data_IF_233020878469
#
_entry.id   IF_233020878469
#
_cell.length_a   1.000
_cell.length_b   1.000
_cell.length_c   1.000
_cell.angle_alpha   90.00
_cell.angle_beta   90.00
_cell.angle_gamma   90.00
#
_symmetry.space_group_name_H-M   'P 1'
#
loop_
_entity.id
_entity.type
_entity.pdbx_description
1 polymer ?
#
# COMPACT_ATOMS: atom_id res chain seq x y z
N UNK A 1 0.67 -1.71 23.88
CA UNK A 1 2.58 -1.21 23.52
C UNK A 1 2.57 -0.91 22.34
N UNK A 2 3.52 -0.04 21.98
CA UNK A 2 3.99 0.90 20.85
C UNK A 2 4.98 -0.03 20.27
N UNK A 3 4.87 -0.60 19.60
CA UNK A 3 5.88 -1.46 18.84
C UNK A 3 6.22 -0.86 17.36
N UNK A 4 6.98 0.62 17.65
CA UNK A 4 7.71 1.34 16.73
C UNK A 4 8.48 0.52 15.30
N UNK A 5 7.57 0.16 14.22
CA UNK A 5 7.42 -0.69 13.25
C UNK A 5 8.79 0.19 12.31
N UNK A 6 9.79 -0.42 11.65
CA UNK A 6 11.24 0.32 10.26
C UNK A 6 10.56 -0.83 9.75
N UNK A 7 11.15 -0.46 8.36
CA UNK A 7 11.16 -1.34 7.36
C UNK A 7 12.15 -2.63 7.37
N UNK A 8 13.03 -2.65 7.81
CA UNK A 8 14.17 -3.63 8.19
C UNK A 8 13.91 -4.24 7.17
N UNK A 9 14.52 -3.86 6.07
CA UNK A 9 14.84 -4.59 4.48
C UNK A 9 14.21 -4.07 3.40
N UNK A 10 12.45 -4.19 4.15
CA UNK A 10 11.63 -3.97 2.99
C UNK A 10 11.57 -3.00 2.01
N UNK A 11 11.76 -3.07 1.06
CA UNK A 11 11.65 -2.36 -0.12
C UNK A 11 10.19 -2.14 -1.46
N UNK A 12 9.08 -2.58 -0.99
CA UNK A 12 8.22 -2.62 -2.04
C UNK A 12 7.40 -1.57 -2.24
N UNK A 13 7.60 -0.53 -1.04
CA UNK A 13 7.49 0.98 -2.01
C UNK A 13 8.26 1.72 -3.12
N UNK A 14 9.44 0.71 -3.15
CA UNK A 14 10.11 1.57 -4.20
C UNK A 14 10.56 0.08 -5.78
N UNK A 15 9.91 -0.86 -5.24
CA UNK A 15 9.75 -1.77 -6.25
C UNK A 15 8.45 -1.77 -7.34
N UNK A 16 8.22 -0.28 -7.73
CA UNK A 16 7.53 -0.39 -8.78
C UNK A 16 5.72 -0.66 -9.06
N UNK A 17 5.44 -0.40 -7.62
CA UNK A 17 3.84 -0.54 -7.38
C UNK A 17 3.05 1.02 -7.43
N UNK A 18 3.51 1.90 -6.88
CA UNK A 18 3.57 3.27 -6.78
C UNK A 18 3.76 4.33 -8.03
N UNK A 19 2.86 5.25 -7.87
CA UNK A 19 3.57 6.27 -8.84
C UNK A 19 4.17 7.43 -8.06
N UNK A 20 5.15 8.09 -8.48
CA UNK A 20 6.10 9.17 -7.70
C UNK A 20 7.32 9.58 -8.47
N UNK A 21 7.89 10.37 -8.02
CA UNK A 21 8.96 11.25 -8.65
C UNK A 21 10.09 11.08 -7.58
N UNK A 22 11.48 10.51 -8.29
CA UNK A 22 12.51 10.79 -6.84
C UNK A 22 14.11 11.67 -8.27
N UNK A 23 14.28 12.97 -7.42
CA UNK A 23 15.25 13.21 -8.07
C UNK A 23 15.12 13.55 -10.00
N UNK A 24 13.88 13.91 -10.01
CA UNK A 24 13.82 13.44 -11.88
C UNK A 24 13.73 12.03 -12.64
N UNK A 25 14.09 11.42 -11.65
CA UNK A 25 13.54 9.61 -12.04
C UNK A 25 12.12 9.49 -11.82
N UNK A 26 11.19 8.90 -12.85
CA UNK A 26 9.88 8.78 -12.19
C UNK A 26 10.02 7.43 -12.01
N UNK A 27 9.16 6.49 -11.31
CA UNK A 27 8.45 5.08 -10.61
C UNK A 27 7.63 5.01 -10.97
N UNK A 28 6.68 3.96 -11.54
CA UNK A 28 5.45 3.59 -11.37
C UNK A 28 5.12 1.97 -11.72
N UNK A 29 4.07 1.74 -11.68
CA UNK A 29 3.11 -0.13 -12.03
C UNK A 29 4.86 -0.34 -13.25
N UNK A 30 5.37 -1.61 -12.81
CA UNK A 30 6.22 -1.67 -13.62
C UNK A 30 7.37 -1.30 -13.89
N UNK A 31 7.69 -0.38 -13.22
CA UNK A 31 9.12 0.74 -12.96
C UNK A 31 9.56 0.78 -11.94
N UNK A 32 10.13 0.03 -11.19
CA UNK A 32 11.35 0.60 -10.31
C UNK A 32 11.86 1.59 -9.83
N UNK A 33 11.90 2.42 -8.47
CA UNK A 33 12.60 3.28 -8.38
C UNK A 33 14.05 3.40 -8.89
N UNK A 34 14.77 4.00 -9.41
CA UNK A 34 15.99 4.40 -10.07
C UNK A 34 16.86 3.97 -8.85
N UNK A 35 16.55 4.76 -7.92
CA UNK A 35 17.48 4.70 -6.35
C UNK A 35 17.22 3.05 -6.09
N UNK A 36 16.54 2.23 -6.15
CA UNK A 36 16.82 1.21 -5.53
C UNK A 36 17.85 0.44 -5.81
N UNK A 37 18.17 0.06 -4.49
CA UNK A 37 19.90 -0.79 -4.79
C UNK A 37 19.30 -2.00 -4.38
N UNK A 38 20.49 -2.90 -4.13
CA UNK A 38 20.23 -4.35 -3.81
C UNK A 38 19.79 -4.68 -2.57
N UNK A 39 19.95 -3.85 -1.53
CA UNK A 39 19.95 -3.55 0.30
C UNK A 39 18.59 -2.64 0.69
N UNK A 40 18.11 -1.71 -0.66
CA UNK A 40 17.51 -0.13 -0.40
C UNK A 40 17.87 0.78 -0.92
N UNK A 41 17.11 1.66 -0.80
CA UNK A 41 17.10 3.15 -1.32
C UNK A 41 18.89 3.77 -0.92
N UNK A 42 19.70 3.92 -2.39
CA UNK A 42 21.31 4.16 -2.33
C UNK A 42 21.38 5.74 -1.98
N UNK A 43 20.08 6.57 -2.06
CA UNK A 43 19.92 7.74 -1.48
C UNK A 43 19.24 7.78 -0.17
N UNK A 44 19.24 6.95 1.05
CA UNK A 44 18.26 6.69 1.93
C UNK A 44 18.21 7.96 2.55
N UNK A 45 19.15 8.81 3.17
CA UNK A 45 19.71 9.73 4.08
C UNK A 45 19.04 11.29 2.96
N UNK A 46 19.07 11.32 2.04
CA UNK A 46 19.36 12.41 0.68
C UNK A 46 17.87 11.93 -0.03
N UNK A 47 16.72 11.58 0.35
CA UNK A 47 15.67 10.84 -0.33
C UNK A 47 14.34 12.41 -0.39
N UNK A 48 13.66 12.63 -1.24
CA UNK A 48 12.81 13.43 -1.25
C UNK A 48 12.17 13.85 -0.51
N UNK A 49 11.84 15.09 -0.23
CA UNK A 49 10.44 15.28 0.92
C UNK A 49 9.59 14.43 0.46
N UNK A 50 8.70 14.89 -0.71
CA UNK A 50 7.77 13.89 -1.81
C UNK A 50 8.20 13.36 -2.73
N UNK A 51 7.59 12.16 -3.08
CA UNK A 51 7.04 11.53 -2.03
C UNK A 51 7.83 10.73 -0.72
N UNK A 52 9.38 10.27 -0.86
CA UNK A 52 9.63 9.66 -0.49
C UNK A 52 10.10 9.50 1.70
N UNK A 53 9.86 10.88 1.81
CA UNK A 53 9.85 10.89 3.20
C UNK A 53 8.76 11.08 4.01
N UNK A 54 7.59 11.48 3.44
CA UNK A 54 6.15 11.33 3.42
C UNK A 54 5.74 10.60 3.81
N UNK A 55 5.34 9.03 2.51
CA UNK A 55 5.00 8.21 2.36
C UNK A 55 5.00 7.40 3.82
N UNK A 56 4.02 6.22 4.52
CA UNK A 56 4.02 5.43 5.18
C UNK A 56 2.77 4.99 4.31
N UNK A 57 3.48 3.07 4.46
CA UNK A 57 2.46 2.40 4.13
C UNK A 57 1.44 2.37 5.63
N UNK A 58 0.59 1.96 5.00
CA UNK A 58 -0.32 1.15 6.31
C UNK A 58 0.05 0.18 7.32
N UNK A 59 0.94 -1.04 6.88
CA UNK A 59 1.55 -1.83 8.00
C UNK A 59 2.52 -0.79 8.83
N UNK A 60 3.65 0.09 8.23
CA UNK A 60 3.99 1.31 9.09
C UNK A 60 3.55 2.22 9.73
N UNK A 61 2.34 2.56 9.67
CA UNK A 61 1.80 3.77 10.17
C UNK A 61 0.78 3.28 11.32
N UNK A 62 0.40 2.10 11.16
CA UNK A 62 -1.25 1.58 11.35
C UNK A 62 -0.70 -0.05 12.07
N UNK A 63 -1.27 0.34 13.45
CA UNK A 63 -0.59 -0.81 14.21
C UNK A 63 -1.54 -1.78 14.15
N UNK A 64 -2.91 -1.19 13.93
CA UNK A 64 -4.14 -2.22 13.82
C UNK A 64 -3.60 -3.49 12.65
N UNK A 65 -3.59 -3.12 11.94
CA UNK A 65 -3.04 -3.68 10.81
C UNK A 65 -2.02 -4.94 11.58
N UNK A 66 -2.41 -6.40 11.51
CA UNK A 66 -1.11 -7.51 12.12
C UNK A 66 0.33 -7.25 11.75
N UNK A 67 1.40 -7.74 12.75
CA UNK A 67 2.75 -7.41 12.33
C UNK A 67 2.90 -8.45 11.24
N UNK A 68 2.76 -9.92 11.45
CA UNK A 68 2.71 -10.56 10.18
C UNK A 68 2.11 -10.30 8.47
N UNK A 69 1.70 -8.88 8.29
CA UNK A 69 1.16 -8.33 7.27
C UNK A 69 2.16 -7.20 6.60
N UNK A 70 3.60 -7.57 6.94
CA UNK A 70 4.60 -7.24 6.29
C UNK A 70 5.16 -7.11 5.00
N UNK A 71 4.65 -5.98 4.01
CA UNK A 71 4.70 -5.76 2.34
C UNK A 71 5.35 -6.72 1.76
N UNK A 72 6.93 -6.80 2.47
CA UNK A 72 7.75 -7.64 1.61
C UNK A 72 7.27 -9.54 2.59
N UNK A 73 6.37 -9.97 3.07
CA UNK A 73 6.01 -10.95 3.72
C UNK A 73 4.57 -11.56 2.73
N UNK A 74 3.61 -10.79 2.99
CA UNK A 74 2.24 -10.86 2.53
C UNK A 74 2.45 -10.49 0.97
N UNK A 75 3.00 -9.79 0.62
CA UNK A 75 3.09 -9.46 -1.05
C UNK A 75 2.27 -9.07 -1.76
N UNK A 76 1.56 -7.95 -0.74
CA UNK A 76 0.55 -6.85 -0.80
C UNK A 76 1.31 -5.38 -0.04
N UNK A 77 1.23 -4.68 -0.22
CA UNK A 77 1.23 -3.16 -0.33
C UNK A 77 -0.40 -2.22 -0.19
N UNK A 78 -0.26 -2.16 1.72
CA UNK A 78 -1.74 -1.16 1.89
C UNK A 78 -1.10 0.30 2.23
N UNK A 79 -1.97 0.61 1.33
CA UNK A 79 -1.93 1.91 0.88
C UNK A 79 -3.32 2.80 1.88
N UNK A 80 -3.22 4.23 2.80
CA UNK A 80 -4.29 4.73 2.37
C UNK A 80 -4.59 5.56 1.70
N UNK A 81 -5.46 5.86 0.59
CA UNK A 81 -5.88 6.94 0.25
C UNK A 81 -7.34 7.57 0.02
N UNK A 82 -7.34 9.24 -0.49
CA UNK A 82 -8.64 9.84 -0.35
C UNK A 82 -8.51 10.03 -2.15
N UNK A 83 -9.67 10.24 -2.60
CA UNK A 83 -9.88 10.28 -4.01
C UNK A 83 -11.53 10.50 -3.83
N UNK A 84 -11.87 11.45 -4.45
CA UNK A 84 -13.28 12.23 -4.72
C UNK A 84 -13.83 12.64 -3.38
N UNK A 85 -13.33 12.41 -2.18
CA UNK A 85 -13.85 13.08 -0.87
C UNK A 85 -14.02 11.69 -0.29
N UNK A 86 -13.28 10.49 -0.59
CA UNK A 86 -13.57 9.41 -0.59
C UNK A 86 -12.44 8.72 0.71
N UNK A 87 -12.32 8.51 1.78
CA UNK A 87 -11.18 7.73 2.66
C UNK A 87 -11.25 6.09 1.76
N UNK A 88 -9.83 5.51 1.82
CA UNK A 88 -10.43 4.48 1.81
C UNK A 88 -8.81 3.69 2.16
N UNK A 89 -9.21 2.30 2.48
CA UNK A 89 -7.81 1.22 2.21
C UNK A 89 -7.55 0.39 0.84
N UNK A 90 -6.36 0.86 -0.21
CA UNK A 90 -5.75 0.26 -0.51
C UNK A 90 -4.86 -0.95 -0.77
N UNK A 91 -5.50 -2.44 -1.11
CA UNK A 91 -4.44 -3.81 -1.39
C UNK A 91 -3.78 -3.49 -2.44
N UNK A 92 -2.71 -3.38 -3.02
CA UNK A 92 -2.27 -3.84 -4.19
C UNK A 92 -0.97 -4.74 -3.86
N UNK A 93 -1.60 -5.89 -4.92
CA UNK A 93 -0.98 -7.01 -4.96
C UNK A 93 0.49 -7.02 -5.68
N UNK A 94 1.74 -7.43 -5.38
CA UNK A 94 3.05 -7.73 -5.43
C UNK A 94 3.56 -8.31 -5.75
N UNK A 95 3.44 -8.61 -7.75
CA UNK A 95 3.87 -9.85 -8.35
C UNK A 95 3.14 -11.10 -8.44
N UNK A 96 2.39 -10.86 -7.46
CA UNK A 96 1.81 -12.26 -7.34
C UNK A 96 0.23 -11.97 -6.26
N UNK A 97 -0.85 -13.19 -6.65
CA UNK A 97 -1.96 -13.06 -5.73
C UNK A 97 -1.71 -12.83 -4.92
N UNK A 98 -2.77 -12.20 -4.26
CA UNK A 98 -3.23 -11.81 -2.77
C UNK A 98 -3.22 -12.71 -1.87
N UNK A 99 -2.56 -13.37 -1.10
CA UNK A 99 -3.30 -14.69 -0.27
C UNK A 99 -4.58 -14.37 0.57
N UNK A 100 -5.85 -15.40 0.13
CA UNK A 100 -6.59 -15.37 1.01
C UNK A 100 -7.00 -15.03 2.11
N UNK A 101 -5.90 -15.20 3.08
CA UNK A 101 -5.71 -14.85 4.52
C UNK A 101 -5.60 -13.26 4.70
N UNK A 102 -4.95 -12.91 4.19
CA UNK A 102 -4.95 -11.33 3.80
C UNK A 102 -6.19 -10.85 4.01
N UNK A 103 -6.89 -11.15 2.74
CA UNK A 103 -8.22 -10.42 1.98
C UNK A 103 -9.40 -10.83 3.16
N UNK A 104 -9.00 -11.93 4.13
CA UNK A 104 -10.61 -12.89 5.31
C UNK A 104 -10.36 -11.32 6.31
N UNK A 105 -8.96 -10.81 6.50
CA UNK A 105 -9.20 -10.44 7.84
C UNK A 105 -9.41 -9.00 7.40
N UNK A 106 -9.07 -8.56 6.36
CA UNK A 106 -9.80 -7.00 5.78
C UNK A 106 -10.62 -6.99 5.73
N UNK A 107 -11.74 -8.13 5.34
CA UNK A 107 -13.26 -8.47 5.32
C UNK A 107 -13.83 -8.22 6.54
N UNK A 108 -12.95 -8.97 7.30
CA UNK A 108 -13.56 -9.20 8.50
C UNK A 108 -13.60 -7.95 9.65
N UNK A 109 -12.54 -6.87 9.26
CA UNK A 109 -12.14 -5.70 10.08
C UNK A 109 -13.55 -4.50 9.11
N UNK A 110 -13.74 -4.73 7.47
CA UNK A 110 -14.88 -4.16 7.11
C UNK A 110 -15.89 -4.52 7.44
N UNK A 111 -15.93 -5.68 7.81
CA UNK A 111 -18.12 -6.61 8.64
C UNK A 111 -17.88 -5.89 10.11
N UNK A 112 -16.68 -5.60 10.96
CA UNK A 112 -16.91 -5.10 12.50
C UNK A 112 -16.73 -3.46 12.33
N UNK A 113 -16.99 -2.98 11.31
CA UNK A 113 -16.72 -1.56 10.85
C UNK A 113 -15.32 -0.80 11.39
N UNK A 114 -14.44 -1.62 11.21
CA UNK A 114 -13.45 -0.88 11.57
C UNK A 114 -12.77 -0.08 10.07
N UNK A 115 -13.17 -1.07 9.33
CA UNK A 115 -12.42 -0.59 7.78
C UNK A 115 -13.92 -0.36 6.30
N UNK A 116 -14.37 1.08 6.86
CA UNK A 116 -15.26 1.11 6.37
C UNK A 116 -15.17 1.48 4.20
N UNK A 117 -13.93 1.57 3.82
CA UNK A 117 -13.88 1.27 2.41
C UNK A 117 -12.81 1.07 1.77
N UNK A 118 -13.12 0.19 1.08
CA UNK A 118 -11.44 -0.96 1.10
C UNK A 118 -11.79 -1.02 -0.86
N UNK A 119 -10.69 -1.00 -1.63
CA UNK A 119 -10.18 -1.01 -2.63
C UNK A 119 -9.24 -2.29 -2.65
N UNK A 120 -8.78 -3.03 -3.44
CA UNK A 120 -8.33 -4.40 -3.24
C UNK A 120 -8.46 -4.90 -5.00
N UNK A 121 -6.84 -5.84 -5.33
CA UNK A 121 -6.52 -6.54 -6.43
C UNK A 121 -6.81 -7.83 -6.26
N UNK A 122 -7.29 -8.49 -7.16
CA UNK A 122 -7.51 -10.15 -6.76
C UNK A 122 -6.81 -10.40 -8.56
N UNK A 123 -5.99 -11.46 -9.15
CA UNK A 123 -5.40 -10.78 -9.73
C UNK A 123 -4.88 -9.81 -10.60
N UNK A 124 -4.64 -9.14 -10.60
CA UNK A 124 -4.71 -7.68 -11.20
C UNK A 124 -6.10 -6.59 -11.41
N UNK A 125 -6.67 -7.49 -10.90
CA UNK A 125 -7.81 -6.65 -11.38
C UNK A 125 -8.40 -6.25 -10.26
N UNK A 126 -8.93 -4.81 -10.41
CA UNK A 126 -9.49 -4.17 -9.32
C UNK A 126 -10.81 -3.99 -8.93
N UNK A 127 -11.27 -4.34 -7.81
CA UNK A 127 -12.76 -4.66 -6.55
C UNK A 127 -12.91 -3.63 -5.15
N UNK A 128 -13.88 -2.79 -4.77
CA UNK A 128 -14.48 -2.52 -3.81
C UNK A 128 -15.76 -3.12 -3.33
N UNK A 129 -15.27 -2.52 -2.43
CA UNK A 129 -16.42 -2.94 -1.25
C UNK A 129 -16.31 -1.73 -0.14
N UNK A 130 -17.41 -1.05 0.28
CA UNK A 130 -17.65 0.57 1.69
C UNK A 130 -19.34 0.75 1.22
N UNK A 131 -19.26 1.75 1.63
CA UNK A 131 -20.44 2.71 1.21
C UNK A 131 -20.79 2.52 -0.13
N UNK A 132 -22.01 2.60 -0.63
CA UNK A 132 -22.63 2.87 -2.01
C UNK A 132 -21.87 4.18 -2.84
N UNK A 133 -22.14 5.06 -1.97
CA UNK A 133 -21.55 6.37 -2.83
C UNK A 133 -19.58 6.10 -2.94
N UNK A 134 -18.97 5.89 -2.07
CA UNK A 134 -17.81 4.94 -2.07
C UNK A 134 -17.38 4.02 -3.77
N UNK A 135 -18.53 2.94 -3.52
CA UNK A 135 -18.20 2.11 -4.74
C UNK A 135 -18.63 2.66 -6.26
N UNK A 136 -19.94 3.96 -5.91
CA UNK A 136 -20.19 4.33 -7.31
C UNK A 136 -18.77 5.35 -8.04
N UNK A 137 -18.40 6.11 -6.76
CA UNK A 137 -18.10 7.41 -7.32
C UNK A 137 -15.93 6.51 -7.87
N UNK A 138 -15.55 5.61 -6.86
CA UNK A 138 -14.51 5.68 -6.92
C UNK A 138 -14.13 4.30 -7.93
N UNK A 139 -15.29 3.37 -7.95
CA UNK A 139 -15.05 1.79 -8.95
C UNK A 139 -15.83 2.47 -10.04
N UNK A 140 -16.28 3.28 -10.67
CA UNK A 140 -16.54 3.62 -11.95
C UNK A 140 -15.34 4.54 -12.83
N UNK A 141 -14.84 3.61 -13.36
CA UNK A 141 -13.42 4.12 -14.26
C UNK A 141 -14.61 4.46 -15.68
#
# INVERSE_FOLDING_TARGET
MITNRNCDGCTVCCEGWLFGEARGKSFSPGRPCHFMGNKGCTIYEDRPYDPCKVFKCQWLSNYDIPAWMKPDVIKVLITKREDKGHSYLQLTEIGQRMDPRVLSWFFLEHINGRIVNLKYQIDGGWTFIGTPEFVKDVGEI
#
